data_IF_056478346810
#
_entry.id   IF_056478346810
#
_cell.length_a   1.000
_cell.length_b   1.000
_cell.length_c   1.000
_cell.angle_alpha   90.00
_cell.angle_beta   90.00
_cell.angle_gamma   90.00
#
_symmetry.space_group_name_H-M   'P 1'
#
loop_
_entity.id
_entity.type
_entity.pdbx_description
1 polymer ?
#
# COMPACT_ATOMS: atom_id res chain seq x y z
N UNK A 1 3.04 13.09 -11.54
CA UNK A 1 3.45 11.69 -10.52
C UNK A 1 3.49 12.29 -9.05
N UNK A 2 3.40 11.62 -8.12
CA UNK A 2 3.28 12.16 -6.31
C UNK A 2 4.30 11.35 -6.04
N UNK A 3 4.96 12.02 -5.17
CA UNK A 3 5.63 11.51 -4.39
C UNK A 3 5.00 10.92 -2.95
N UNK A 4 5.46 9.54 -3.12
CA UNK A 4 4.40 9.25 -1.89
C UNK A 4 5.50 9.06 -0.27
N UNK A 5 7.23 8.64 -0.53
CA UNK A 5 7.69 8.59 0.71
C UNK A 5 9.16 9.34 0.66
N UNK A 6 9.95 9.62 0.79
CA UNK A 6 11.45 9.88 0.79
C UNK A 6 11.90 9.73 2.10
N UNK A 7 13.26 8.85 1.50
CA UNK A 7 13.76 8.65 2.54
C UNK A 7 15.65 8.93 1.92
N UNK A 8 16.23 8.89 3.28
CA UNK A 8 17.79 9.08 3.11
C UNK A 8 18.04 7.82 1.96
N UNK A 9 18.01 6.88 1.92
CA UNK A 9 18.24 5.50 0.96
C UNK A 9 17.20 5.90 -0.44
N UNK A 10 15.89 6.06 -0.99
CA UNK A 10 15.30 5.88 -1.55
C UNK A 10 14.17 6.55 -1.18
N UNK A 11 13.34 7.07 -3.02
CA UNK A 11 12.38 7.97 -3.10
C UNK A 11 11.18 6.81 -3.72
N UNK A 12 9.98 6.83 -3.01
CA UNK A 12 9.12 6.04 -3.26
C UNK A 12 8.34 7.46 -4.30
N UNK A 13 7.79 7.34 -5.19
CA UNK A 13 6.50 7.92 -6.47
C UNK A 13 5.52 6.94 -6.92
N UNK A 14 4.43 8.00 -6.42
CA UNK A 14 3.05 7.03 -7.95
C UNK A 14 2.67 7.88 -9.47
N UNK A 15 3.52 6.62 -10.15
CA UNK A 15 2.85 7.26 -11.71
C UNK A 15 1.34 7.23 -11.61
N UNK A 16 0.74 8.18 -12.68
CA UNK A 16 -0.21 8.44 -13.15
C UNK A 16 -1.04 6.97 -12.96
N UNK A 17 -0.62 6.07 -13.51
CA UNK A 17 -1.38 4.70 -13.81
C UNK A 17 -1.40 4.07 -12.40
N UNK A 18 -1.21 4.41 -11.19
CA UNK A 18 -1.16 3.76 -9.98
C UNK A 18 0.22 2.71 -9.39
N UNK A 19 0.98 2.86 -10.36
CA UNK A 19 2.17 1.89 -10.58
C UNK A 19 3.36 2.76 -9.25
N UNK A 20 4.37 2.28 -8.58
CA UNK A 20 4.63 2.93 -7.93
C UNK A 20 6.39 2.51 -8.33
N UNK A 21 7.42 3.68 -8.74
CA UNK A 21 8.48 4.11 -8.62
C UNK A 21 9.05 4.07 -7.59
N UNK A 22 10.34 3.26 -7.30
CA UNK A 22 11.55 3.64 -6.32
C UNK A 22 13.23 3.92 -6.84
N UNK A 23 13.39 4.90 -6.66
CA UNK A 23 14.59 5.67 -6.85
C UNK A 23 15.41 5.62 -5.68
N UNK A 24 16.89 5.40 -5.74
CA UNK A 24 17.72 4.94 -4.85
C UNK A 24 18.29 7.17 -4.64
N UNK A 25 18.79 7.05 -3.26
CA UNK A 25 19.24 8.51 -3.11
C UNK A 25 20.26 8.93 -4.52
N UNK A 26 21.13 8.07 -4.70
CA UNK A 26 22.33 7.84 -5.88
C UNK A 26 21.79 8.93 -7.35
N UNK A 27 20.01 8.78 -7.33
CA UNK A 27 19.22 9.04 -8.32
C UNK A 27 18.97 7.68 -9.69
N UNK A 28 19.38 6.56 -8.87
CA UNK A 28 19.20 5.34 -9.81
C UNK A 28 17.80 4.77 -9.33
N UNK A 29 17.23 3.96 -10.65
CA UNK A 29 16.12 3.79 -10.44
C UNK A 29 15.69 2.68 -10.20
N UNK A 30 15.34 2.25 -8.79
CA UNK A 30 15.30 0.40 -8.35
C UNK A 30 14.77 -0.33 -9.03
N UNK A 31 14.65 -1.44 -9.97
CA UNK A 31 13.88 -2.38 -9.82
C UNK A 31 13.75 -3.32 -9.80
N UNK A 32 12.92 -4.40 -9.98
CA UNK A 32 13.01 -6.41 -9.71
C UNK A 32 12.51 -6.48 -8.59
N UNK A 33 12.98 -7.36 -8.07
CA UNK A 33 13.14 -7.65 -6.50
C UNK A 33 13.37 -7.05 -5.36
N UNK A 34 14.59 -5.85 -5.50
CA UNK A 34 14.62 -4.80 -4.34
C UNK A 34 13.76 -3.92 -4.14
N UNK A 35 13.06 -3.46 -5.63
CA UNK A 35 12.08 -2.88 -5.63
C UNK A 35 10.58 -3.19 -5.02
N UNK A 36 10.47 -4.19 -4.78
CA UNK A 36 9.69 -5.18 -4.13
C UNK A 36 9.72 -5.26 -2.52
N UNK A 37 11.11 -5.51 -2.31
CA UNK A 37 11.54 -5.33 -1.09
C UNK A 37 11.24 -3.84 -0.36
N UNK A 38 11.46 -3.21 -0.88
CA UNK A 38 11.01 -1.65 -0.85
C UNK A 38 10.19 -1.33 -0.24
N UNK A 39 9.01 -1.64 -1.41
CA UNK A 39 7.58 -1.38 -1.64
C UNK A 39 6.66 -2.18 -0.33
N UNK A 40 7.32 -3.03 -0.25
CA UNK A 40 6.66 -4.24 0.87
C UNK A 40 7.32 -3.77 2.23
N UNK A 41 8.22 -3.05 2.72
CA UNK A 41 8.87 -2.91 3.92
C UNK A 41 7.69 -1.62 4.13
N UNK A 42 7.51 -0.96 3.61
CA UNK A 42 6.78 0.67 3.26
C UNK A 42 5.49 0.18 3.31
N UNK A 43 4.78 -1.05 3.59
CA UNK A 43 3.67 -1.52 3.29
C UNK A 43 2.45 -0.83 2.23
N UNK A 44 3.43 0.14 0.94
CA UNK A 44 2.43 0.69 -0.06
C UNK A 44 2.38 -0.16 -1.39
N UNK A 45 3.20 -1.50 -1.16
CA UNK A 45 1.86 -2.17 -2.00
C UNK A 45 1.72 -2.86 -0.91
N UNK A 46 0.29 -3.02 -0.61
CA UNK A 46 -0.24 -4.52 -0.30
C UNK A 46 0.17 -5.90 -1.00
N UNK A 47 1.32 -6.70 -0.51
CA UNK A 47 0.89 -8.20 -1.11
C UNK A 47 0.04 -8.35 -0.35
N UNK A 48 -1.32 -8.79 -1.40
CA UNK A 48 -2.36 -9.27 -0.78
C UNK A 48 -1.90 -10.74 -0.40
N UNK A 49 -0.97 -10.58 1.51
CA UNK A 49 -1.31 -11.99 2.05
C UNK A 49 -2.94 -12.32 2.19
N UNK A 50 -3.05 -13.11 1.35
CA UNK A 50 -4.52 -14.03 1.98
C UNK A 50 -4.74 -13.40 3.23
N UNK A 51 -6.13 -12.13 3.25
CA UNK A 51 -6.10 -11.63 4.21
C UNK A 51 -6.67 -12.70 5.24
N UNK A 52 -5.52 -13.09 6.21
CA UNK A 52 -6.04 -13.54 7.21
C UNK A 52 -7.62 -12.70 8.32
N UNK A 53 -8.60 -13.88 7.93
CA UNK A 53 -9.94 -13.52 8.25
C UNK A 53 -9.66 -12.39 9.34
N UNK A 54 -9.31 -10.90 9.31
CA UNK A 54 -10.16 -10.87 10.32
C UNK A 54 -11.62 -11.25 10.60
N UNK A 55 -11.56 -11.77 11.71
CA UNK A 55 -12.85 -11.74 11.99
C UNK A 55 -13.60 -10.38 12.43
N UNK A 56 -14.64 -10.36 11.50
CA UNK A 56 -15.35 -9.48 11.71
C UNK A 56 -16.29 -9.48 12.67
N UNK A 57 -15.44 -8.57 13.70
CA UNK A 57 -15.57 -8.66 15.04
C UNK A 57 -16.96 -7.02 14.97
N UNK A 58 -18.01 -8.00 14.76
CA UNK A 58 -19.23 -7.75 15.77
C UNK A 58 -19.22 -6.03 15.87
N UNK A 59 -19.92 -5.62 14.39
CA UNK A 59 -20.94 -4.65 14.03
C UNK A 59 -22.17 -4.54 13.27
N UNK A 60 -23.17 -5.36 13.76
CA UNK A 60 -24.42 -5.30 13.55
C UNK A 60 -24.84 -4.23 14.43
N UNK A 61 -25.74 -3.64 13.31
CA UNK A 61 -26.43 -2.22 13.95
C UNK A 61 -27.87 -3.54 13.49
N UNK A 62 -28.36 -3.98 14.65
CA UNK A 62 -29.46 -4.48 15.19
C UNK A 62 -30.34 -3.09 14.91
N UNK A 63 -31.11 -2.03 13.92
CA UNK A 63 -32.51 -1.54 13.55
C UNK A 63 -32.45 -1.08 12.23
N UNK A 64 -33.71 -1.63 12.04
CA UNK A 64 -34.66 -1.15 11.90
C UNK A 64 -35.59 -1.90 11.81
N UNK A 65 -36.75 -2.20 12.70
CA UNK A 65 -38.33 -2.24 13.38
C UNK A 65 -38.86 -1.27 12.20
N UNK A 66 -39.88 -1.88 11.81
CA UNK A 66 -41.51 -0.84 11.72
C UNK A 66 -41.08 -0.34 9.81
N UNK A 67 -42.62 -1.01 9.62
CA UNK A 67 -43.36 -0.98 9.33
C UNK A 67 -44.12 0.43 8.67
N UNK A 68 -44.61 0.59 7.44
CA UNK A 68 -45.96 1.35 7.17
C UNK A 68 -45.89 0.91 5.32
#
# INVERSE_FOLDING_TARGET
>A
MKVIKQTAEYIVSQKRSGRYAVVAADGSPINGEEKAKILLAEELIKLTAPKPAEPEAEEAPAEEAAAE
#
